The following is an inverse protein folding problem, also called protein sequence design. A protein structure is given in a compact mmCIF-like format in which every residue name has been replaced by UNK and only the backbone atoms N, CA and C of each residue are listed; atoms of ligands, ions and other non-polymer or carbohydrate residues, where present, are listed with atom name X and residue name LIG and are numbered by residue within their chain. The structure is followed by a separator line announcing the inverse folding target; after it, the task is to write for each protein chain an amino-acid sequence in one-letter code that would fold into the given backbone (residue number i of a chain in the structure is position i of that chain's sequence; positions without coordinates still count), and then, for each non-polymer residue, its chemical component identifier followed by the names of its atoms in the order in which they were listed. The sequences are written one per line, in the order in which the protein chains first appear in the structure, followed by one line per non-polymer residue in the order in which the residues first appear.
data_IF_583458078826
#
_entry.id   IF_583458078826
#
_cell.length_a   1.000
_cell.length_b   1.000
_cell.length_c   1.000
_cell.angle_alpha   90.00
_cell.angle_beta   90.00
_cell.angle_gamma   90.00
#
_symmetry.space_group_name_H-M   'P 1'
#
loop_
_entity.id
_entity.type
_entity.pdbx_description
1 polymer ?
#
# COMPACT_ATOMS: atom_id res chain seq x y z
N UNK A 1 -3.49 -17.04 -40.58
CA UNK A 1 -2.35 -16.18 -40.90
C UNK A 1 -1.03 -17.13 -40.39
N UNK A 2 -0.26 -16.79 -40.76
CA UNK A 2 1.15 -17.69 -40.89
C UNK A 2 2.05 -16.87 -39.56
N UNK A 3 2.48 -17.55 -38.91
CA UNK A 3 2.69 -16.74 -37.71
C UNK A 3 3.98 -15.84 -37.84
N UNK A 4 4.84 -16.26 -39.15
CA UNK A 4 6.17 -15.79 -39.80
C UNK A 4 5.28 -14.23 -40.11
N UNK A 5 4.23 -14.04 -40.77
CA UNK A 5 3.77 -13.45 -41.44
C UNK A 5 3.53 -11.96 -40.33
N UNK A 6 2.90 -12.46 -38.88
CA UNK A 6 2.63 -11.84 -37.92
C UNK A 6 4.38 -10.83 -37.15
N UNK A 7 4.94 -12.12 -37.20
CA UNK A 7 6.40 -11.71 -36.26
C UNK A 7 7.03 -10.70 -37.35
N UNK A 8 7.07 -10.65 -38.75
CA UNK A 8 7.20 -9.70 -39.58
C UNK A 8 6.60 -8.68 -39.49
N UNK A 9 5.45 -8.72 -39.46
CA UNK A 9 4.53 -7.20 -38.85
C UNK A 9 5.11 -6.56 -37.52
N UNK A 10 5.28 -7.30 -36.91
CA UNK A 10 5.11 -7.16 -35.27
C UNK A 10 6.62 -6.24 -35.16
N UNK A 11 7.95 -6.79 -35.90
CA UNK A 11 9.08 -6.28 -36.25
C UNK A 11 9.41 -5.05 -36.83
N UNK A 12 8.12 -5.22 -37.64
CA UNK A 12 8.45 -3.69 -39.17
C UNK A 12 7.24 -2.60 -38.40
N UNK A 13 6.41 -2.52 -36.83
CA UNK A 13 6.05 -2.02 -36.79
C UNK A 13 6.50 -1.23 -35.32
N UNK A 14 7.84 -1.31 -34.75
CA UNK A 14 8.34 -0.72 -34.38
C UNK A 14 7.80 0.41 -33.24
N UNK A 15 7.01 -0.68 -32.22
CA UNK A 15 6.11 0.15 -31.15
C UNK A 15 7.30 1.03 -30.16
N UNK A 16 8.07 1.67 -30.24
CA UNK A 16 8.07 3.53 -29.04
C UNK A 16 7.11 3.48 -29.60
N UNK A 17 6.20 3.56 -28.95
CA UNK A 17 5.09 4.67 -28.49
C UNK A 17 5.54 6.11 -28.07
N UNK A 18 7.12 6.43 -28.66
CA UNK A 18 6.97 8.31 -27.60
C UNK A 18 6.00 8.93 -28.79
N UNK A 19 5.09 9.77 -27.23
CA UNK A 19 4.19 10.43 -27.76
C UNK A 19 2.56 9.73 -27.61
N UNK A 20 2.06 9.80 -26.29
CA UNK A 20 0.94 9.40 -25.82
C UNK A 20 -0.16 10.64 -25.62
N UNK A 21 0.70 12.09 -25.91
CA UNK A 21 0.01 13.60 -26.33
C UNK A 21 -0.39 13.66 -27.76
N UNK A 22 0.21 13.06 -28.67
CA UNK A 22 0.21 13.71 -30.05
C UNK A 22 -2.25 13.10 -30.79
N UNK A 23 -2.54 13.97 -30.83
CA UNK A 23 -3.91 13.83 -31.69
C UNK A 23 -3.85 12.40 -32.71
N UNK A 24 -4.58 12.16 -32.34
CA UNK A 24 -4.87 10.56 -33.44
C UNK A 24 -4.99 10.84 -35.09
N UNK A 25 -4.05 10.09 -35.55
CA UNK A 25 -3.74 10.89 -37.02
C UNK A 25 -5.33 10.40 -38.05
N UNK A 26 -5.22 10.73 -38.64
CA UNK A 26 -6.56 11.02 -39.71
C UNK A 26 -7.44 9.69 -40.13
N UNK A 27 -5.65 8.78 -39.81
CA UNK A 27 -6.17 7.35 -40.38
C UNK A 27 -6.06 6.46 -39.63
N UNK A 28 -6.00 6.67 -38.23
CA UNK A 28 -6.34 5.88 -37.23
C UNK A 28 -7.73 6.33 -36.91
N UNK A 29 -8.71 7.75 -36.75
CA UNK A 29 -9.79 8.17 -36.41
C UNK A 29 -10.35 7.21 -37.66
N UNK A 30 -10.20 6.85 -39.00
CA UNK A 30 -11.24 6.76 -39.59
C UNK A 30 -11.22 4.67 -39.14
N UNK A 31 -10.02 3.88 -38.93
CA UNK A 31 -10.18 2.87 -38.79
C UNK A 31 -11.04 2.49 -37.50
N UNK A 32 -10.64 3.82 -36.63
CA UNK A 32 -11.50 3.47 -34.99
C UNK A 32 -13.25 3.64 -35.38
N UNK A 33 -13.22 4.82 -36.42
CA UNK A 33 -15.35 4.87 -36.46
C UNK A 33 -15.10 3.52 -37.84
N UNK A 34 -14.76 3.25 -38.24
CA UNK A 34 -14.97 1.83 -38.86
C UNK A 34 -15.12 0.88 -38.17
N UNK A 35 -14.50 0.62 -36.51
CA UNK A 35 -14.72 -0.32 -35.96
C UNK A 35 -15.99 0.18 -35.02
N UNK A 36 -16.37 1.40 -34.70
CA UNK A 36 -17.43 1.87 -34.04
C UNK A 36 -18.55 1.61 -34.74
N UNK A 37 -18.74 1.50 -35.94
CA UNK A 37 -20.05 1.60 -37.22
C UNK A 37 -19.52 -0.20 -37.45
N UNK A 38 -19.18 -1.30 -37.03
CA UNK A 38 -19.03 -2.45 -36.83
C UNK A 38 -19.91 -3.15 -35.81
N UNK A 39 -19.38 -2.45 -34.71
CA UNK A 39 -20.09 -2.91 -33.27
C UNK A 39 -21.58 -2.40 -33.64
N UNK A 40 -22.82 -2.42 -34.18
CA UNK A 40 -24.21 -2.53 -33.75
C UNK A 40 -25.44 -3.28 -34.81
N UNK A 41 -26.16 -3.84 -34.26
CA UNK A 41 -26.55 -4.89 -33.13
C UNK A 41 -27.71 -5.53 -33.60
N UNK A 42 -27.75 -7.01 -32.79
CA UNK A 42 -28.32 -8.09 -33.38
C UNK A 42 -29.54 -7.77 -32.25
N UNK A 43 -30.57 -7.22 -33.17
CA UNK A 43 -32.06 -7.31 -32.82
C UNK A 43 -32.81 -8.76 -32.93
N UNK A 44 -33.23 -9.11 -31.61
CA UNK A 44 -34.28 -10.34 -32.05
C UNK A 44 -35.88 -9.58 -31.46
N UNK A 45 -37.13 -9.36 -31.95
CA UNK A 45 -38.27 -9.15 -31.77
C UNK A 45 -38.94 -9.36 -30.23
N UNK A 46 -39.59 -8.76 -29.94
CA UNK A 46 -40.76 -9.14 -28.60
C UNK A 46 -41.65 -10.35 -29.22
N UNK A 47 -42.41 -10.45 -27.76
CA UNK A 47 -43.45 -10.54 -27.89
C UNK A 47 -43.97 -10.77 -26.65
N UNK A 48 -45.39 -10.19 -25.57
CA UNK A 48 -46.29 -10.52 -24.91
C UNK A 48 -46.34 -11.89 -24.22
N UNK A 49 -46.77 -12.30 -23.38
CA UNK A 49 -47.64 -13.33 -22.54
C UNK A 49 -47.33 -14.56 -21.36
N UNK A 50 -48.15 -14.12 -20.52
CA UNK A 50 -47.75 -14.87 -19.19
C UNK A 50 -49.38 -15.67 -19.00
N UNK A 51 -49.48 -16.51 -18.06
CA UNK A 51 -48.85 -17.45 -17.33
C UNK A 51 -49.21 -19.05 -17.23
N UNK A 52 -48.31 -19.47 -16.71
CA UNK A 52 -48.71 -20.79 -16.20
C UNK A 52 -49.56 -21.95 -16.63
N UNK A 53 -49.29 -23.54 -15.51
CA UNK A 53 -48.05 -24.18 -15.37
C UNK A 53 -48.40 -25.75 -15.64
N UNK A 54 -47.80 -26.81 -16.01
CA UNK A 54 -48.22 -28.01 -16.02
C UNK A 54 -46.61 -28.79 -15.47
N UNK A 55 -46.91 -29.46 -14.67
CA UNK A 55 -46.45 -31.07 -14.12
C UNK A 55 -45.88 -32.01 -15.11
N UNK A 56 -44.92 -32.87 -14.48
CA UNK A 56 -44.44 -34.46 -14.84
C UNK A 56 -43.51 -34.46 -15.90
N UNK A 57 -43.08 -36.14 -16.03
CA UNK A 57 -42.35 -36.89 -15.09
C UNK A 57 -41.19 -37.54 -15.96
N UNK A 58 -39.97 -38.28 -15.47
CA UNK A 58 -40.09 -39.45 -16.11
C UNK A 58 -38.87 -39.52 -16.86
N UNK A 59 -37.26 -39.97 -16.61
CA UNK A 59 -36.78 -40.98 -16.25
C UNK A 59 -36.64 -41.34 -17.66
N UNK A 60 -34.91 -41.66 -17.70
CA UNK A 60 -34.53 -43.00 -18.55
C UNK A 60 -33.08 -43.11 -18.58
N UNK A 61 -32.09 -43.96 -18.22
CA UNK A 61 -31.29 -44.24 -19.27
C UNK A 61 -29.54 -43.55 -19.35
N UNK A 62 -28.36 -43.88 -18.09
CA UNK A 62 -27.06 -43.97 -18.68
C UNK A 62 -26.77 -44.47 -19.71
N UNK A 63 -25.91 -44.06 -20.32
CA UNK A 63 -24.83 -44.94 -21.02
C UNK A 63 -23.52 -45.40 -19.95
N UNK A 64 -23.02 -46.26 -19.65
CA UNK A 64 -21.88 -46.53 -19.14
C UNK A 64 -20.57 -46.33 -19.90
N UNK A 65 -19.62 -45.03 -19.68
CA UNK A 65 -18.27 -45.08 -20.17
C UNK A 65 -17.20 -45.03 -19.13
N UNK A 66 -16.20 -46.30 -19.42
CA UNK A 66 -15.06 -46.10 -18.64
C UNK A 66 -13.91 -46.63 -19.75
N UNK A 67 -12.42 -46.63 -19.16
CA UNK A 67 -12.00 -45.29 -18.94
C UNK A 67 -11.00 -45.31 -19.70
N UNK A 68 -10.73 -43.61 -20.01
CA UNK A 68 -9.58 -43.33 -20.76
C UNK A 68 -8.45 -42.78 -20.28
N UNK A 69 -7.01 -43.11 -19.68
CA UNK A 69 -6.22 -43.09 -18.79
C UNK A 69 -5.21 -41.52 -19.63
N UNK A 70 -4.60 -41.20 -19.02
CA UNK A 70 -4.75 -39.69 -18.74
C UNK A 70 -3.73 -39.25 -19.51
N UNK A 71 -4.21 -37.58 -20.39
CA UNK A 71 -3.55 -36.69 -21.00
C UNK A 71 -3.19 -35.95 -19.76
N UNK A 72 -2.25 -35.72 -19.79
CA UNK A 72 -0.91 -34.47 -18.93
C UNK A 72 -2.05 -33.48 -19.43
N UNK A 73 -3.08 -32.74 -18.90
CA UNK A 73 -2.97 -31.25 -18.61
C UNK A 73 -1.95 -30.26 -18.61
N UNK A 74 -1.15 -30.00 -19.23
CA UNK A 74 -0.23 -28.15 -18.86
C UNK A 74 -1.37 -28.02 -17.93
N UNK A 75 -1.46 -27.63 -17.27
CA UNK A 75 -2.09 -26.34 -15.93
C UNK A 75 -1.33 -25.13 -16.94
N UNK A 76 -1.47 -24.38 -17.17
CA UNK A 76 -1.23 -23.24 -17.89
C UNK A 76 -0.77 -22.56 -16.43
N UNK A 77 -0.10 -22.55 -15.79
CA UNK A 77 -0.29 -21.93 -14.71
C UNK A 77 0.37 -20.41 -15.06
N UNK A 78 -0.95 -19.58 -15.01
CA UNK A 78 -0.83 -18.14 -14.74
C UNK A 78 0.14 -18.32 -13.56
N UNK A 79 1.43 -17.97 -13.84
CA UNK A 79 2.19 -16.94 -12.98
C UNK A 79 1.62 -15.79 -12.89
N UNK A 80 0.37 -15.42 -12.08
CA UNK A 80 0.28 -14.21 -11.57
C UNK A 80 1.54 -13.51 -11.12
N UNK A 81 1.56 -12.27 -12.03
CA UNK A 81 2.88 -11.28 -12.35
C UNK A 81 2.95 -10.34 -10.81
N UNK A 82 2.60 -11.06 -9.56
CA UNK A 82 2.57 -10.50 -8.35
C UNK A 82 4.15 -9.42 -8.29
N UNK A 83 3.98 -8.25 -7.10
CA UNK A 83 4.69 -6.85 -7.49
C UNK A 83 5.05 -5.97 -8.19
N UNK A 84 3.99 -5.45 -8.33
CA UNK A 84 4.17 -4.07 -8.75
C UNK A 84 4.15 -2.94 -7.65
N UNK A 85 4.75 -2.67 -6.89
CA UNK A 85 5.74 -2.02 -5.59
C UNK A 85 5.07 -0.57 -6.15
N UNK A 86 4.32 0.01 -5.21
CA UNK A 86 3.68 1.49 -5.21
C UNK A 86 4.95 2.27 -5.33
N UNK A 87 5.14 2.66 -6.11
CA UNK A 87 6.91 3.17 -6.04
C UNK A 87 6.25 4.90 -5.98
N UNK A 88 6.18 5.43 -4.71
CA UNK A 88 6.60 6.32 -4.25
C UNK A 88 7.55 7.20 -4.49
N UNK A 89 6.99 7.60 -6.07
CA UNK A 89 8.16 8.69 -6.62
C UNK A 89 8.19 9.80 -6.28
N UNK A 90 9.30 10.48 -5.36
CA UNK A 90 9.83 11.92 -5.14
C UNK A 90 10.71 12.24 -6.45
N UNK A 91 10.18 13.19 -6.85
CA UNK A 91 10.82 13.81 -8.22
C UNK A 91 11.63 14.64 -8.01
N UNK A 92 12.85 14.65 -8.49
CA UNK A 92 14.24 15.12 -8.67
C UNK A 92 14.52 15.91 -9.69
N UNK A 93 14.95 17.15 -10.09
CA UNK A 93 15.66 17.23 -11.12
C UNK A 93 16.83 17.61 -10.66
N UNK A 94 17.78 16.74 -11.84
CA UNK A 94 19.84 16.69 -11.92
C UNK A 94 20.20 17.44 -12.28
N UNK A 95 21.11 17.64 -12.01
CA UNK A 95 22.42 18.71 -12.04
C UNK A 95 23.41 17.64 -11.57
N UNK A 96 24.70 17.54 -13.12
CA UNK A 96 25.75 16.65 -12.79
C UNK A 96 26.94 17.58 -12.51
N UNK A 97 27.85 16.90 -11.47
CA UNK A 97 29.38 17.46 -11.35
C UNK A 97 29.64 16.80 -9.76
N UNK A 98 30.75 15.35 -9.58
CA UNK A 98 31.71 15.34 -8.99
C UNK A 98 31.35 14.81 -7.74
N UNK A 99 32.59 13.90 -7.21
CA UNK A 99 32.46 12.68 -6.40
C UNK A 99 32.87 13.20 -4.77
N UNK A 100 32.30 13.25 -4.33
CA UNK A 100 32.45 12.99 -2.46
C UNK A 100 31.57 11.85 -2.29
N UNK A 101 32.45 10.99 -0.69
CA UNK A 101 31.56 10.23 0.22
C UNK A 101 31.03 11.31 1.00
N UNK A 102 29.10 11.53 0.88
CA UNK A 102 28.78 12.45 1.41
C UNK A 102 27.74 11.79 1.95
N UNK A 103 27.60 12.11 3.32
CA UNK A 103 26.96 11.30 4.13
C UNK A 103 25.45 11.87 3.91
N UNK A 104 24.74 10.74 3.86
CA UNK A 104 23.45 10.52 3.45
C UNK A 104 22.86 11.58 4.91
N UNK A 105 21.58 12.36 4.73
CA UNK A 105 20.71 12.69 5.86
C UNK A 105 19.96 11.84 5.77
N UNK A 106 20.24 10.55 6.91
CA UNK A 106 18.98 9.80 7.61
C UNK A 106 18.47 10.21 8.84
N UNK A 107 17.53 9.79 9.20
CA UNK A 107 17.12 10.64 10.74
C UNK A 107 17.94 9.21 12.14
N UNK A 108 18.73 9.37 13.03
CA UNK A 108 19.32 8.71 14.16
C UNK A 108 17.66 7.45 14.08
N UNK A 109 18.29 6.15 14.85
CA UNK A 109 17.55 5.22 15.26
C UNK A 109 16.68 5.35 16.22
N UNK A 110 15.66 4.60 16.22
CA UNK A 110 14.77 4.76 17.62
C UNK A 110 15.46 4.28 18.57
N UNK A 111 15.47 4.98 19.82
CA UNK A 111 16.39 5.07 21.21
C UNK A 111 15.20 3.84 21.88
N UNK A 112 15.39 2.73 21.95
CA UNK A 112 14.21 1.99 22.75
C UNK A 112 14.89 1.56 23.99
N UNK A 113 13.75 1.73 25.04
CA UNK A 113 14.13 1.08 26.32
C UNK A 113 13.25 0.05 26.75
N UNK A 114 13.92 -0.91 27.92
CA UNK A 114 13.48 -2.18 27.88
C UNK A 114 12.04 -2.16 29.10
N UNK A 115 10.85 -2.84 28.49
CA UNK A 115 9.66 -3.06 29.52
C UNK A 115 10.33 -3.74 30.21
N UNK A 116 9.56 -3.16 31.86
CA UNK A 116 9.30 -4.30 32.78
C UNK A 116 8.81 -6.07 32.91
N UNK A 117 7.92 -5.48 31.53
CA UNK A 117 6.68 -6.46 30.93
C UNK A 117 7.02 -7.46 30.40
N UNK A 118 6.35 -8.58 30.54
CA UNK A 118 6.32 -9.45 29.06
C UNK A 118 5.68 -9.18 27.96
N UNK A 119 6.52 -8.98 26.45
CA UNK A 119 5.98 -8.77 25.34
C UNK A 119 3.98 -9.04 25.18
N UNK A 120 3.97 -10.69 25.15
CA UNK A 120 2.28 -10.76 25.12
C UNK A 120 1.09 -10.41 26.38
N UNK A 121 1.95 -10.19 27.43
CA UNK A 121 1.13 -9.28 28.58
C UNK A 121 0.49 -7.61 28.04
N UNK A 122 2.08 -7.33 27.53
CA UNK A 122 1.87 -6.07 26.76
C UNK A 122 0.93 -5.75 25.80
N UNK A 123 0.94 -6.64 24.63
CA UNK A 123 -0.23 -6.54 23.53
C UNK A 123 -1.59 -6.95 24.23
N UNK A 124 -1.71 -7.93 25.05
CA UNK A 124 -3.07 -7.86 26.11
C UNK A 124 -3.46 -6.48 26.52
N UNK A 125 -2.48 -5.87 27.35
CA UNK A 125 -3.15 -4.61 27.95
C UNK A 125 -3.39 -3.21 27.13
N UNK A 126 -2.47 -3.85 25.81
CA UNK A 126 -2.83 -2.40 24.82
C UNK A 126 -3.97 -2.70 24.13
N UNK A 127 -4.80 -3.86 23.44
CA UNK A 127 -5.66 -4.57 23.22
C UNK A 127 -6.79 -4.22 24.00
N UNK A 128 -6.51 -4.65 25.52
CA UNK A 128 -7.84 -3.99 26.47
C UNK A 128 -7.92 -2.19 26.50
N UNK A 129 -6.80 -1.81 26.55
CA UNK A 129 -7.07 -0.12 26.41
C UNK A 129 -7.53 0.49 25.20
N UNK A 130 -6.97 -0.01 24.34
CA UNK A 130 -7.89 0.39 22.83
C UNK A 130 -9.64 -0.13 23.10
N UNK A 131 -9.54 -1.33 23.07
CA UNK A 131 -11.00 -1.37 23.61
C UNK A 131 -11.62 -0.76 25.00
N UNK A 132 -11.21 0.26 25.61
CA UNK A 132 -11.44 1.20 26.41
C UNK A 132 -11.61 2.94 25.82
N UNK A 133 -11.15 2.84 24.89
CA UNK A 133 -11.03 4.46 23.88
C UNK A 133 -12.28 4.72 23.82
N UNK A 134 -13.18 6.11 24.10
CA UNK A 134 -14.37 6.40 23.81
C UNK A 134 -14.66 6.15 22.50
N UNK A 135 -15.56 5.57 21.80
CA UNK A 135 -15.67 6.33 20.23
C UNK A 135 -16.08 7.60 20.10
N UNK A 136 -15.27 8.29 18.91
CA UNK A 136 -15.86 9.70 18.79
C UNK A 136 -16.87 9.79 17.73
N UNK A 137 -17.88 10.30 17.96
CA UNK A 137 -19.44 10.63 17.40
C UNK A 137 -18.94 10.99 15.96
N UNK A 138 -19.21 9.71 14.98
CA UNK A 138 -19.17 9.98 14.02
C UNK A 138 -20.34 10.65 12.78
N UNK A 139 -19.88 12.43 12.73
CA UNK A 139 -20.72 13.33 12.41
C UNK A 139 -21.22 12.73 10.35
N UNK A 140 -22.35 12.01 10.70
CA UNK A 140 -22.72 11.27 9.27
C UNK A 140 -22.80 12.43 8.06
N UNK A 141 -21.83 12.34 7.63
CA UNK A 141 -21.96 13.70 6.34
C UNK A 141 -21.04 14.45 6.66
N UNK A 142 -19.46 14.19 7.19
CA UNK A 142 -18.11 14.85 7.70
C UNK A 142 -16.97 14.48 6.53
N UNK A 143 -16.55 15.40 5.94
CA UNK A 143 -15.03 14.56 5.55
C UNK A 143 -14.36 14.32 6.68
N UNK A 144 -13.77 12.89 6.67
CA UNK A 144 -13.08 12.38 7.19
C UNK A 144 -11.59 12.68 6.60
N UNK A 145 -10.40 13.30 7.61
CA UNK A 145 -9.64 13.31 7.03
C UNK A 145 -8.44 12.33 7.70
N UNK A 146 -7.38 11.96 6.64
CA UNK A 146 -6.27 10.99 7.32
C UNK A 146 -4.99 12.08 7.19
N UNK A 147 -4.35 12.22 8.05
CA UNK A 147 -3.05 13.15 7.79
C UNK A 147 -2.10 12.62 8.14
N UNK A 148 -0.65 12.33 6.87
CA UNK A 148 0.09 11.60 7.29
C UNK A 148 1.77 12.15 7.22
N UNK A 149 2.56 12.46 7.99
CA UNK A 149 3.86 12.47 7.51
C UNK A 149 4.70 11.76 7.13
N UNK A 150 5.22 11.40 6.46
CA UNK A 150 6.36 10.52 5.51
C UNK A 150 7.21 10.96 5.24
N UNK A 151 8.40 10.55 5.18
CA UNK A 151 9.74 10.37 4.47
C UNK A 151 10.07 8.49 4.06
N UNK A 152 10.63 9.03 2.90
CA UNK A 152 11.08 8.11 1.94
C UNK A 152 12.84 8.47 2.15
N UNK A 153 13.61 7.59 1.95
CA UNK A 153 15.23 7.45 1.97
C UNK A 153 14.72 7.53 0.17
N UNK A 154 15.47 8.34 -0.79
CA UNK A 154 15.40 8.42 -1.93
C UNK A 154 16.33 8.10 -2.78
N UNK A 155 16.52 7.13 -3.64
CA UNK A 155 17.22 6.48 -4.29
C UNK A 155 17.35 7.33 -6.06
N UNK A 156 18.65 6.84 -6.45
CA UNK A 156 19.04 7.31 -8.16
C UNK A 156 18.16 6.68 -8.50
N UNK A 157 17.26 6.47 -9.78
CA UNK A 157 15.89 5.76 -10.88
C UNK A 157 17.13 4.74 -11.67
N UNK A 158 18.80 4.73 -11.47
CA UNK A 158 19.65 4.15 -12.17
C UNK A 158 20.51 3.16 -11.76
N UNK A 159 20.30 3.05 -10.33
CA UNK A 159 21.59 2.30 -9.90
C UNK A 159 20.92 2.04 -8.61
N UNK A 160 19.96 1.95 -7.82
CA UNK A 160 19.50 1.83 -6.56
C UNK A 160 20.27 2.18 -5.30
N UNK A 161 21.10 3.78 -5.77
CA UNK A 161 22.31 4.05 -5.00
C UNK A 161 21.44 5.15 -4.54
N UNK A 162 21.67 5.65 -2.96
CA UNK A 162 21.35 6.48 -2.51
C UNK A 162 22.11 7.85 -3.19
N UNK A 163 21.36 9.22 -3.32
CA UNK A 163 21.89 10.84 -3.45
C UNK A 163 22.94 10.82 -2.29
N UNK A 164 24.20 10.49 -2.33
CA UNK A 164 25.34 10.94 -1.32
C UNK A 164 25.21 12.35 -1.23
N UNK A 165 24.59 13.44 -1.41
CA UNK A 165 24.61 14.85 -1.72
C UNK A 165 23.54 15.04 -0.97
N UNK A 166 22.75 14.41 -0.31
CA UNK A 166 21.42 14.45 0.32
C UNK A 166 21.74 15.03 1.21
N UNK A 167 21.72 16.39 2.05
CA UNK A 167 22.33 16.41 3.20
C UNK A 167 21.07 17.24 4.40
N UNK A 168 20.12 17.10 3.81
CA UNK A 168 18.61 17.39 4.24
C UNK A 168 17.49 16.17 4.12
N UNK A 169 16.70 16.08 5.22
CA UNK A 169 15.38 14.92 4.86
C UNK A 169 14.48 16.05 4.63
N UNK A 170 13.29 15.88 3.40
CA UNK A 170 12.64 16.58 3.19
C UNK A 170 11.35 16.12 3.63
N UNK A 171 10.44 15.81 4.65
CA UNK A 171 9.40 15.22 4.69
C UNK A 171 8.18 15.23 3.74
N UNK A 172 7.46 14.78 3.36
CA UNK A 172 5.93 15.44 3.42
C UNK A 172 5.12 15.18 3.89
N UNK A 173 3.97 16.32 3.75
CA UNK A 173 2.97 15.94 4.47
C UNK A 173 1.62 15.41 3.37
N UNK A 174 1.32 14.65 4.06
CA UNK A 174 -0.29 14.10 3.22
C UNK A 174 -1.49 14.28 3.84
N UNK A 175 -2.38 14.76 3.09
CA UNK A 175 -3.77 14.91 3.57
C UNK A 175 -4.35 14.58 2.62
N UNK A 176 -5.42 13.03 3.13
CA UNK A 176 -6.35 12.61 1.97
C UNK A 176 -7.66 13.06 3.07
N UNK A 177 -8.62 13.37 2.46
CA UNK A 177 -9.93 13.60 2.83
C UNK A 177 -10.61 13.22 2.18
N UNK A 178 -11.25 12.22 2.72
CA UNK A 178 -12.44 10.97 2.30
C UNK A 178 -13.71 11.93 2.39
N UNK A 179 -14.85 12.62 1.38
CA UNK A 179 -15.88 12.71 1.07
C UNK A 179 -17.19 11.90 1.22
N UNK A 180 -18.72 12.79 1.58
CA UNK A 180 -19.32 11.52 2.22
C UNK A 180 -19.45 11.00 0.42
N UNK A 181 -19.85 11.90 -0.58
CA UNK A 181 -19.94 11.23 -1.61
C UNK A 181 -19.06 9.99 -2.33
N UNK A 182 -18.24 9.75 -1.82
CA UNK A 182 -17.22 8.59 -2.09
C UNK A 182 -15.65 9.11 -2.79
N UNK A 183 -16.41 10.84 -2.97
CA UNK A 183 -14.78 11.24 -3.99
C UNK A 183 -13.79 11.51 -2.78
N UNK A 184 -12.40 11.39 -3.14
CA UNK A 184 -10.94 11.56 -2.19
C UNK A 184 -10.25 13.06 -2.94
N UNK A 185 -9.79 13.79 -2.14
CA UNK A 185 -9.13 15.22 -2.36
C UNK A 185 -7.65 14.59 -1.29
N UNK A 186 -6.56 14.10 -2.11
CA UNK A 186 -5.44 14.34 -2.04
C UNK A 186 -4.39 15.31 -2.01
N UNK A 187 -3.88 16.05 -1.14
CA UNK A 187 -2.79 17.02 -1.28
C UNK A 187 -1.86 16.75 -0.32
N UNK A 188 -0.70 17.01 -0.99
CA UNK A 188 0.78 16.56 -0.55
C UNK A 188 1.28 18.08 -0.34
N UNK A 189 2.08 18.29 0.63
CA UNK A 189 3.05 19.37 1.12
C UNK A 189 4.38 19.00 1.62
N UNK A 190 5.21 20.16 1.47
CA UNK A 190 6.14 20.05 2.12
C UNK A 190 6.51 20.04 3.71
N UNK A 191 6.92 19.00 4.21
CA UNK A 191 6.67 18.87 5.66
C UNK A 191 8.08 19.94 5.89
N UNK A 192 7.94 20.12 7.39
CA UNK A 192 9.74 20.95 8.31
C UNK A 192 11.08 19.86 7.70
N UNK A 193 12.02 20.27 7.26
CA UNK A 193 12.80 20.02 6.89
C UNK A 193 14.34 19.71 7.97
N UNK A 194 14.79 18.39 7.87
CA UNK A 194 15.68 18.12 9.21
C UNK A 194 16.88 17.49 8.64
N UNK A 195 18.13 17.68 9.24
CA UNK A 195 19.71 17.35 8.71
C UNK A 195 19.54 15.22 9.58
N UNK A 196 20.79 14.82 9.03
CA UNK A 196 20.84 13.19 9.54
C UNK A 196 21.15 13.52 10.98
N UNK A 197 20.73 14.58 12.02
CA UNK A 197 21.31 14.32 13.38
C UNK A 197 19.35 15.01 14.09
N UNK A 198 18.41 15.33 12.83
CA UNK A 198 17.16 15.22 13.38
C UNK A 198 17.18 16.92 13.83
N UNK A 199 17.92 17.56 13.55
CA UNK A 199 18.05 18.91 14.09
C UNK A 199 17.13 19.69 12.49
N UNK A 200 16.03 20.68 13.10
CA UNK A 200 15.73 21.50 11.74
C UNK A 200 16.57 22.02 10.76
N UNK A 201 16.36 21.75 9.48
CA UNK A 201 17.26 22.09 8.19
C UNK A 201 16.81 23.27 7.18
N UNK A 202 17.40 23.92 6.90
CA UNK A 202 16.72 24.45 5.35
C UNK A 202 17.09 23.57 4.16
N UNK A 203 16.08 24.20 3.47
CA UNK A 203 15.75 23.29 2.12
C UNK A 203 15.51 24.09 1.20
N UNK A 204 15.66 24.19 -0.43
CA UNK A 204 14.73 24.68 -1.20
C UNK A 204 13.40 24.82 -1.35
N UNK A 205 12.61 23.87 -0.77
CA UNK A 205 11.49 24.12 -0.20
C UNK A 205 10.90 24.38 0.89
N UNK A 206 9.80 25.54 0.86
CA UNK A 206 9.84 26.02 2.44
C UNK A 206 8.66 24.93 2.73
N UNK A 207 8.75 24.87 3.57
CA UNK A 207 7.50 23.76 4.62
C UNK A 207 6.23 24.83 4.24
N UNK A 208 5.35 23.46 4.13
CA UNK A 208 3.87 23.73 3.61
C UNK A 208 3.64 24.03 2.34
N UNK A 209 4.64 23.68 1.47
CA UNK A 209 4.61 24.22 0.16
C UNK A 209 3.49 23.08 -0.22
N UNK A 210 2.82 23.10 -1.33
CA UNK A 210 1.83 22.51 -1.83
C UNK A 210 2.92 21.50 -3.28
N UNK A 211 3.03 20.32 -2.94
CA UNK A 211 4.31 19.86 -4.23
C UNK A 211 3.18 19.30 -5.16
N UNK A 212 1.97 18.51 -4.68
CA UNK A 212 0.30 18.31 -5.42
C UNK A 212 -0.81 17.87 -4.96
N UNK A 213 -1.86 17.90 -5.87
CA UNK A 213 -2.65 17.61 -5.36
C UNK A 213 -3.65 16.28 -6.60
N UNK A 214 -4.47 15.67 -5.67
CA UNK A 214 -5.33 15.09 -6.75
C UNK A 214 -6.49 14.63 -6.37
N UNK A 215 -7.68 14.85 -7.54
CA UNK A 215 -9.10 14.34 -6.92
C UNK A 215 -9.42 13.01 -7.65
N UNK A 216 -9.88 12.26 -6.73
CA UNK A 216 -10.13 11.04 -7.90
C UNK A 216 -11.60 10.59 -7.56
N UNK A 217 -12.73 10.42 -8.16
CA UNK A 217 -14.23 10.57 -8.14
C UNK A 217 -14.22 9.03 -7.72
N UNK A 218 -15.59 8.36 -6.92
CA UNK A 218 -15.91 7.47 -5.57
C UNK A 218 -15.31 6.04 -6.95
N UNK A 219 -15.91 6.19 -8.23
CA UNK A 219 -15.46 5.35 -9.60
C UNK A 219 -14.04 5.18 -9.89
N UNK A 220 -12.85 6.07 -9.64
CA UNK A 220 -11.84 6.28 -9.61
C UNK A 220 -10.97 5.57 -8.98
N UNK A 221 -11.42 5.84 -7.92
CA UNK A 221 -10.57 4.89 -6.86
C UNK A 221 -10.37 3.82 -6.57
N UNK A 222 -8.89 3.26 -6.60
CA UNK A 222 -9.19 1.86 -6.64
C UNK A 222 -8.78 1.54 -5.19
N UNK A 223 -9.83 1.19 -4.04
CA UNK A 223 -9.55 0.50 -2.71
C UNK A 223 -9.06 -0.83 -2.60
N UNK A 224 -7.46 -0.81 -2.20
CA UNK A 224 -7.05 -1.92 -1.62
C UNK A 224 -7.97 -3.02 -0.23
N UNK A 225 -8.92 -2.03 0.39
CA UNK A 225 -9.42 -2.19 1.74
C UNK A 225 -10.90 -1.30 1.44
N UNK A 226 -11.99 -1.74 0.51
CA UNK A 226 -13.08 -1.59 0.39
C UNK A 226 -14.36 -1.73 1.08
N UNK A 227 -14.07 -2.45 2.09
CA UNK A 227 -14.88 -2.82 3.53
C UNK A 227 -14.49 -2.24 4.59
N UNK A 228 -15.16 -1.58 5.71
CA UNK A 228 -14.26 -1.44 6.68
C UNK A 228 -13.72 -1.86 7.50
N UNK A 229 -12.70 -2.03 8.19
CA UNK A 229 -11.83 -3.23 8.93
C UNK A 229 -12.52 -3.87 9.87
N UNK A 230 -12.22 -5.17 10.14
CA UNK A 230 -13.25 -5.98 11.38
C UNK A 230 -12.72 -5.60 12.58
N UNK A 231 -13.98 -5.83 13.45
CA UNK A 231 -13.92 -6.11 14.75
C UNK A 231 -13.10 -6.59 15.33
N UNK A 232 -13.08 -8.15 14.82
CA UNK A 232 -12.61 -9.61 15.22
C UNK A 232 -11.40 -9.49 14.62
N UNK A 233 -10.49 -10.02 15.53
CA UNK A 233 -9.11 -10.35 15.21
C UNK A 233 -8.65 -11.67 14.00
N UNK A 234 -9.41 -12.21 14.09
CA UNK A 234 -9.06 -13.42 13.24
C UNK A 234 -10.03 -13.02 12.14
N UNK A 235 -10.82 -12.62 11.95
CA UNK A 235 -11.59 -11.68 10.71
C UNK A 235 -10.58 -10.67 10.09
N UNK A 236 -9.87 -9.84 11.20
CA UNK A 236 -9.22 -8.40 10.57
C UNK A 236 -7.76 -9.77 9.75
N UNK A 237 -7.16 -10.56 10.28
CA UNK A 237 -6.43 -11.05 9.69
C UNK A 237 -6.23 -11.70 8.41
N UNK A 238 -7.72 -12.35 8.25
CA UNK A 238 -8.25 -12.70 6.76
C UNK A 238 -8.47 -11.33 5.80
N UNK A 239 -9.08 -10.35 6.23
CA UNK A 239 -8.78 -9.48 5.29
C UNK A 239 -7.71 -8.63 5.02
N UNK A 240 -7.19 -8.46 6.06
CA UNK A 240 -5.90 -7.67 5.32
C UNK A 240 -5.49 -9.08 4.30
N UNK A 241 -5.13 -9.79 4.60
CA UNK A 241 -5.16 -11.26 3.63
C UNK A 241 -5.56 -10.98 2.04
N UNK A 242 -6.65 -10.75 2.34
CA UNK A 242 -7.62 -10.65 1.18
C UNK A 242 -7.08 -9.65 0.48
N UNK A 243 -7.13 -8.04 1.29
CA UNK A 243 -5.98 -7.29 0.46
C UNK A 243 -5.39 -7.36 0.01
N UNK A 244 -3.87 -7.49 -0.02
CA UNK A 244 -2.67 -8.29 -0.28
C UNK A 244 -2.66 -9.45 -1.29
N UNK A 245 -3.95 -10.15 -1.48
CA UNK A 245 -3.50 -11.18 -2.06
C UNK A 245 -3.00 -12.41 -1.64
N UNK A 246 -2.54 -12.14 -0.85
CA UNK A 246 -1.80 -13.87 0.20
C UNK A 246 -1.61 -13.38 1.14
N UNK A 247 -1.74 -14.57 2.41
CA UNK A 247 -1.84 -14.90 3.24
C UNK A 247 -0.34 -14.23 4.38
N UNK A 248 -1.20 -12.88 5.30
CA UNK A 248 -0.39 -12.41 5.97
C UNK A 248 -0.16 -12.69 7.51
N UNK A 249 -0.99 -13.90 7.86
CA UNK A 249 -0.98 -14.27 8.95
C UNK A 249 -0.11 -14.99 9.62
N UNK A 250 0.67 -15.44 8.68
CA UNK A 250 2.27 -16.30 8.33
C UNK A 250 3.52 -15.38 8.54
N UNK A 251 3.29 -14.36 8.37
CA UNK A 251 4.33 -12.89 8.58
C UNK A 251 4.21 -11.17 9.56
N UNK A 252 5.05 -11.23 9.93
CA UNK A 252 4.82 -9.93 10.94
C UNK A 252 4.92 -8.70 9.70
N UNK A 253 6.00 -9.24 8.86
CA UNK A 253 6.87 -7.86 8.14
C UNK A 253 5.13 -7.94 7.35
N UNK A 254 4.31 -8.96 6.66
CA UNK A 254 3.58 -8.95 5.63
C UNK A 254 2.61 -7.98 6.61
N UNK A 255 2.41 -8.61 7.50
CA UNK A 255 1.18 -7.98 8.38
C UNK A 255 1.45 -6.68 7.99
N UNK A 256 2.39 -6.23 8.61
CA UNK A 256 3.13 -4.48 8.94
C UNK A 256 2.91 -4.18 7.80
N UNK A 257 3.14 -4.61 6.85
CA UNK A 257 2.60 -3.97 5.10
C UNK A 257 1.56 -3.33 5.03
N UNK A 258 0.41 -4.95 5.17
CA UNK A 258 -0.99 -4.49 5.01
C UNK A 258 -1.42 -3.83 5.88
N UNK A 259 -1.28 -3.47 7.41
CA UNK A 259 -1.52 -2.45 8.05
C UNK A 259 -1.00 -1.24 7.70
N UNK A 260 0.04 -1.02 6.83
CA UNK A 260 0.22 0.76 6.49
C UNK A 260 -0.48 0.65 5.50
N UNK A 261 -0.73 0.10 4.61
CA UNK A 261 -2.23 0.27 3.69
C UNK A 261 -3.32 0.47 4.15
N UNK A 262 -3.74 -0.42 5.05
CA UNK A 262 -4.98 0.36 5.65
C UNK A 262 -4.95 1.29 5.73
N UNK A 263 -4.11 1.60 6.95
CA UNK A 263 -4.05 3.00 7.69
C UNK A 263 -3.81 4.20 6.73
N UNK A 264 -3.96 4.02 5.31
CA UNK A 264 -4.05 5.26 4.35
C UNK A 264 -5.44 4.97 3.42
N UNK A 265 -5.93 4.39 3.92
CA UNK A 265 -7.07 4.14 3.14
C UNK A 265 -8.40 4.62 4.10
N UNK A 266 -8.08 4.14 5.50
CA UNK A 266 -9.32 3.91 6.63
C UNK A 266 -8.81 4.62 7.98
N UNK A 267 -9.38 5.10 8.84
CA UNK A 267 -9.46 5.28 10.43
C UNK A 267 -10.16 4.50 10.92
N UNK A 268 -8.92 4.36 12.02
CA UNK A 268 -9.49 2.96 12.83
C UNK A 268 -10.54 3.62 13.81
N UNK A 269 -11.29 2.86 14.35
CA UNK A 269 -12.29 2.88 15.83
C UNK A 269 -11.63 2.35 16.68
N UNK A 270 -12.13 2.55 18.26
CA UNK A 270 -12.03 1.76 19.12
C UNK A 270 -11.42 0.09 19.18
N UNK A 271 -13.19 -0.18 18.78
CA UNK A 271 -12.87 -1.77 18.96
C UNK A 271 -12.16 -2.23 17.20
N UNK A 272 -11.76 -1.39 16.53
CA UNK A 272 -10.80 -1.90 15.31
C UNK A 272 -9.28 -2.21 15.61
N UNK A 273 -9.04 -0.87 16.22
CA UNK A 273 -7.67 -0.55 16.50
C UNK A 273 -7.22 -1.97 17.49
N UNK A 274 -8.30 -2.38 18.78
CA UNK A 274 -8.32 -3.34 19.94
C UNK A 274 -8.14 -4.68 19.00
N UNK A 275 -8.72 -5.39 18.10
CA UNK A 275 -8.73 -6.00 17.13
C UNK A 275 -7.19 -6.35 16.39
N UNK A 276 -6.89 -4.88 15.93
CA UNK A 276 -5.87 -4.94 15.13
C UNK A 276 -4.44 -5.35 16.44
N UNK A 277 -4.61 -4.99 17.72
CA UNK A 277 -3.22 -5.08 18.30
C UNK A 277 -3.67 -6.55 19.15
N UNK A 278 -4.67 -7.29 19.02
CA UNK A 278 -4.95 -8.71 19.10
C UNK A 278 -4.29 -9.63 18.12
N UNK A 279 -5.18 -9.05 16.73
CA UNK A 279 -3.93 -9.82 15.84
C UNK A 279 -2.62 -9.50 15.67
N UNK A 280 -2.36 -8.67 15.61
CA UNK A 280 -0.42 -8.36 15.83
C UNK A 280 0.06 -9.54 16.88
N UNK A 281 -1.02 -9.51 18.14
CA UNK A 281 -0.03 -10.49 19.35
C UNK A 281 -0.28 -11.97 19.32
N UNK A 282 -1.06 -12.56 17.68
CA UNK A 282 -0.96 -13.50 17.07
C UNK A 282 0.02 -14.02 15.91
N UNK A 283 0.81 -12.91 15.35
CA UNK A 283 1.71 -12.95 13.99
C UNK A 283 3.08 -13.92 14.78
N UNK A 284 3.20 -14.78 13.75
CA UNK A 284 4.91 -15.20 13.83
C UNK A 284 5.61 -13.65 13.79
N UNK A 285 7.14 -14.65 14.92
CA UNK A 285 8.29 -13.82 14.27
C UNK A 285 8.67 -12.28 14.50
N UNK A 286 7.36 -11.95 15.26
CA UNK A 286 7.52 -10.10 15.71
C UNK A 286 8.28 -10.25 17.05
N UNK A 287 8.61 -9.41 17.47
CA UNK A 287 9.59 -8.92 19.13
C UNK A 287 8.63 -7.33 20.00
N UNK A 288 8.55 -7.59 20.71
CA UNK A 288 8.08 -6.32 21.58
C UNK A 288 9.20 -6.09 21.78
N UNK A 289 9.98 -5.04 21.38
CA UNK A 289 11.24 -3.87 21.49
C UNK A 289 11.58 -3.26 22.62
N UNK A 290 10.28 -2.71 22.83
CA UNK A 290 10.46 -1.54 24.65
C UNK A 290 9.64 -0.58 24.15
N UNK A 291 9.77 0.35 24.99
CA UNK A 291 9.61 1.97 25.21
C UNK A 291 9.93 2.25 23.84
N UNK A 292 9.74 3.68 23.21
CA UNK A 292 10.40 4.84 22.29
C UNK A 292 9.55 5.98 22.55
N UNK A 293 10.28 7.41 22.18
CA UNK A 293 9.56 8.42 21.51
C UNK A 293 9.70 7.87 19.96
N UNK A 294 8.26 8.71 19.23
CA UNK A 294 8.29 8.80 17.76
C UNK A 294 9.20 9.99 17.45
N UNK A 295 8.80 10.14 16.00
CA UNK A 295 9.16 11.57 15.43
C UNK A 295 8.14 13.04 16.17
N UNK A 296 7.32 12.83 16.16
CA UNK A 296 6.82 13.76 16.62
C UNK A 296 6.42 13.68 18.37
N UNK A 297 7.35 13.61 18.76
CA UNK A 297 7.41 13.53 20.16
C UNK A 297 6.48 12.45 21.25
N UNK A 298 5.44 11.83 20.69
CA UNK A 298 5.03 11.03 21.34
C UNK A 298 5.10 9.69 21.58
N UNK A 299 4.48 9.05 23.17
CA UNK A 299 5.60 7.62 23.72
C UNK A 299 5.08 6.64 22.79
N UNK A 300 5.23 5.70 22.57
CA UNK A 300 5.14 4.50 21.62
C UNK A 300 5.63 3.53 22.67
N UNK A 301 4.89 2.07 22.62
CA UNK A 301 5.78 1.15 22.46
C UNK A 301 5.61 0.57 20.77
N UNK A 302 7.18 -0.31 20.89
CA UNK A 302 7.46 -0.68 19.46
C UNK A 302 7.65 -2.32 19.48
N UNK A 303 7.26 -2.59 18.17
CA UNK A 303 6.88 -3.70 17.65
C UNK A 303 7.68 -3.71 16.70
N UNK A 304 9.05 -4.76 16.49
CA UNK A 304 9.86 -5.17 15.52
C UNK A 304 9.60 -6.57 14.70
N UNK A 305 9.43 -6.62 13.36
CA UNK A 305 9.53 -7.78 12.83
C UNK A 305 10.71 -7.63 11.69
N UNK A 306 11.50 -8.98 11.32
CA UNK A 306 12.42 -8.66 10.04
C UNK A 306 12.04 -8.74 8.86
N UNK A 307 12.60 -8.07 8.16
CA UNK A 307 11.39 -7.32 6.71
C UNK A 307 12.40 -8.43 6.30
N UNK A 308 11.44 -8.75 5.05
CA UNK A 308 11.19 -9.94 4.04
C UNK A 308 12.67 -9.99 2.96
N UNK A 309 13.39 -8.78 3.16
CA UNK A 309 15.19 -8.59 3.40
C UNK A 309 15.41 -8.72 4.26
N UNK A 310 16.80 -9.38 4.86
CA UNK A 310 17.41 -9.84 5.78
C UNK A 310 17.96 -8.83 6.59
N UNK A 311 18.30 -7.60 5.42
CA UNK A 311 19.13 -6.41 5.81
C UNK A 311 18.02 -5.77 6.00
N UNK A 312 16.69 -5.70 6.39
CA UNK A 312 15.89 -4.57 7.33
C UNK A 312 15.17 -4.98 8.05
N UNK A 313 14.89 -3.97 9.43
CA UNK A 313 13.94 -4.56 10.34
C UNK A 313 12.53 -3.45 10.06
N UNK A 314 11.40 -3.79 10.18
CA UNK A 314 10.00 -3.14 10.39
C UNK A 314 10.09 -2.94 11.76
N UNK A 315 9.36 -1.30 11.92
CA UNK A 315 8.67 -1.72 13.12
C UNK A 315 7.43 -0.80 13.18
N UNK A 316 6.25 -1.27 14.32
CA UNK A 316 5.31 -0.51 14.66
C UNK A 316 5.46 -0.20 15.39
N UNK A 317 4.89 1.38 15.88
CA UNK A 317 5.10 2.56 17.02
C UNK A 317 3.47 1.91 17.63
N UNK A 318 2.82 1.96 18.37
CA UNK A 318 1.45 2.07 18.96
C UNK A 318 1.64 3.07 20.02
N UNK A 319 0.54 3.19 20.73
CA UNK A 319 0.61 4.36 21.23
C UNK A 319 0.03 3.57 22.49
N UNK A 320 0.56 3.86 24.03
CA UNK A 320 0.33 3.01 25.13
C UNK A 320 -0.56 3.29 25.91
N UNK A 321 -1.64 4.43 25.35
CA UNK A 321 -2.74 4.52 25.90
C UNK A 321 -3.85 4.34 25.43
N UNK A 322 -3.43 4.64 23.98
CA UNK A 322 -4.76 3.98 22.68
C UNK A 322 -4.75 3.12 22.23
N UNK A 323 -3.88 2.57 21.83
CA UNK A 323 -3.25 0.91 21.48
C UNK A 323 -3.36 1.74 19.55
N UNK A 324 -3.63 2.53 19.27
CA UNK A 324 -3.73 2.89 18.05
C UNK A 324 -2.17 3.24 17.36
N UNK A 325 -2.09 2.40 15.84
CA UNK A 325 -0.97 3.09 15.74
C UNK A 325 -0.29 4.22 15.23
N UNK A 326 1.07 4.74 15.43
CA UNK A 326 1.43 6.07 15.76
C UNK A 326 2.28 6.15 14.53
N UNK A 327 3.06 4.97 14.34
CA UNK A 327 4.39 5.24 13.19
C UNK A 327 4.34 3.66 12.75
N UNK A 328 5.21 4.00 11.34
CA UNK A 328 5.51 2.34 11.03
C UNK A 328 7.03 2.85 10.36
N UNK A 329 8.38 2.11 10.97
CA UNK A 329 9.43 2.93 10.91
C UNK A 329 10.10 1.46 9.89
N UNK A 330 10.98 1.65 9.01
CA UNK A 330 11.39 0.77 8.14
C UNK A 330 13.32 1.05 8.53
N UNK A 331 14.11 0.52 9.10
CA UNK A 331 15.81 0.51 9.52
C UNK A 331 16.67 -0.18 8.60
N UNK A 332 17.27 0.09 7.99
CA UNK A 332 18.21 -0.73 6.95
C UNK A 332 19.64 -1.42 8.44
N UNK A 333 19.39 -3.08 8.50
CA UNK A 333 20.29 -3.32 9.53
C UNK A 333 21.48 -3.78 8.92
N UNK A 334 21.62 -3.96 7.13
CA UNK A 334 23.00 -5.10 6.66
C UNK A 334 24.33 -3.78 7.01
N UNK A 335 25.25 -4.40 6.67
CA UNK A 335 26.54 -3.93 6.39
C UNK A 335 27.51 -3.95 5.40
N UNK A 336 26.84 -4.25 3.82
CA UNK A 336 27.24 -4.85 2.41
C UNK A 336 27.08 -3.45 1.94
N UNK A 337 26.49 -2.46 2.41
CA UNK A 337 25.95 -0.85 1.81
C UNK A 337 27.37 0.01 1.91
N UNK A 338 27.55 0.56 0.82
CA UNK A 338 28.38 1.45 1.60
C UNK A 338 28.21 3.40 1.31
N UNK A 339 26.71 3.30 0.66
CA UNK A 339 26.14 4.72 1.04
C UNK A 339 24.70 4.34 1.52
N UNK A 340 24.52 3.25 2.12
CA UNK A 340 23.74 3.39 3.31
C UNK A 340 24.41 3.08 4.66
N UNK A 341 24.45 4.03 6.04
CA UNK A 341 25.10 3.43 7.02
C UNK A 341 23.86 2.12 7.93
N UNK A 342 24.60 1.19 8.09
CA UNK A 342 23.68 0.19 9.45
C UNK A 342 23.20 1.13 10.22
N UNK A 343 21.67 1.05 10.49
CA UNK A 343 20.83 1.47 11.62
C UNK A 343 19.94 2.87 10.77
N UNK A 344 20.05 2.89 9.38
CA UNK A 344 20.04 4.32 8.68
C UNK A 344 18.28 4.19 8.86
N UNK A 345 17.63 4.75 9.26
CA UNK A 345 16.04 4.69 8.84
C UNK A 345 16.04 5.17 7.51
N UNK A 346 14.94 3.99 7.06
CA UNK A 346 14.95 4.50 5.25
C UNK A 346 13.27 4.86 4.83
N UNK A 347 13.11 4.83 5.89
CA UNK A 347 11.42 5.12 5.07
C UNK A 347 10.89 5.01 6.65
N UNK A 348 9.78 6.04 7.26
CA UNK A 348 9.16 6.66 8.28
C UNK A 348 7.65 6.73 7.85
N UNK A 349 6.41 6.73 8.33
CA UNK A 349 5.12 7.22 8.05
C UNK A 349 4.43 7.15 9.39
N UNK A 350 4.20 8.00 9.87
CA UNK A 350 2.83 8.48 11.32
C UNK A 350 1.65 9.40 10.79
N UNK A 351 1.13 9.00 11.59
CA UNK A 351 -0.25 9.34 11.46
C UNK A 351 -0.72 10.41 12.54
N UNK A 352 -1.72 11.18 12.17
CA UNK A 352 -2.06 12.23 13.34
C UNK A 352 -3.17 11.58 13.58
N UNK A 353 -3.65 11.39 14.75
CA UNK A 353 -4.95 10.72 15.65
C UNK A 353 -5.34 11.99 16.37
N UNK A 354 -6.17 12.66 15.54
CA UNK A 354 -6.93 13.46 15.70
C UNK A 354 -8.53 13.50 17.00
#
# INVERSE_FOLDING_TARGET
MDDREVERLLRAARPMSGNRDLPLSDRAKRELAELLMSEAPVGSTGRTGSPAPVRAASAVAAPRWTPGQPRRGHRWSLLALAGGLAVLTGVVLNWPGAPSSAATATPPPLVVHELAVPGPQVLDDLAARAAAVPDQPVDEGATETITIDSWVLTMEENGGRVDPAATVVQPEVWTIALRPDGSVLTTVRAGEPYDSAGTPASSDVAPGTLLWTREEGRLERQLVFDEPAPTDAAALGAFLSRGLGRDVSGSADEAFHAIHLLLNEQRLDAAQAAALVTFIGTLPDFKVAGLSTDRLDRPAVVIEAQGSADDFVNAILLDPESGAVLAIETTYTGSDRTDVATGAVVEYHTWEND
#
